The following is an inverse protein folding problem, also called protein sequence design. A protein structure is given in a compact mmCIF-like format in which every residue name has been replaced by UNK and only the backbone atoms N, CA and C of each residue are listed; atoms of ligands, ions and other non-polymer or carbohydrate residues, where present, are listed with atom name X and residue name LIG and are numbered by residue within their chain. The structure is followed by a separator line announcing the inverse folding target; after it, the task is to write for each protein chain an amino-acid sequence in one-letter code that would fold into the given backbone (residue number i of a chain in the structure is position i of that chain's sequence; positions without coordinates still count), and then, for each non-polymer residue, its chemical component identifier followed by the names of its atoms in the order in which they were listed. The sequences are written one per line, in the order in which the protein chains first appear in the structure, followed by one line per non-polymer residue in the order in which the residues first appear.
data_IF_279600761609
#
_entry.id   IF_279600761609
#
_cell.length_a   1.000
_cell.length_b   1.000
_cell.length_c   1.000
_cell.angle_alpha   90.00
_cell.angle_beta   90.00
_cell.angle_gamma   90.00
#
_symmetry.space_group_name_H-M   'P 1'
#
loop_
_entity.id
_entity.type
_entity.pdbx_description
1 polymer ?
#
# COMPACT_ATOMS: atom_id res chain seq x y z
N UNK A 1 19.51 -12.72 4.44
CA UNK A 1 19.22 -11.25 4.71
C UNK A 1 19.17 -11.42 6.06
N UNK A 2 19.83 -9.92 6.13
CA UNK A 2 20.01 -9.39 7.73
C UNK A 2 18.72 -9.24 8.33
N UNK A 3 18.59 -9.74 9.42
CA UNK A 3 16.74 -9.76 10.27
C UNK A 3 17.34 -8.06 11.05
N UNK A 4 16.51 -7.56 11.22
CA UNK A 4 16.71 -6.53 12.02
C UNK A 4 17.11 -7.27 13.49
N UNK A 5 17.73 -6.91 14.48
CA UNK A 5 17.34 -7.28 15.66
C UNK A 5 16.09 -7.09 16.29
N UNK A 6 15.47 -7.98 17.26
CA UNK A 6 14.06 -7.37 17.53
C UNK A 6 14.07 -5.89 18.17
N UNK A 7 14.89 -5.23 18.89
CA UNK A 7 14.42 -3.65 18.92
C UNK A 7 14.86 -2.82 17.95
N UNK A 8 15.19 -3.42 16.59
CA UNK A 8 15.42 -2.25 15.12
C UNK A 8 13.92 -2.90 14.55
N UNK A 9 13.17 -4.13 15.01
CA UNK A 9 12.07 -4.54 14.01
C UNK A 9 10.44 -3.52 15.09
N UNK A 10 10.59 -3.47 15.96
CA UNK A 10 9.82 -3.04 16.66
C UNK A 10 9.57 -1.48 16.48
N UNK A 11 10.67 -1.00 16.05
CA UNK A 11 11.21 0.57 15.65
C UNK A 11 10.53 0.89 14.59
N UNK A 12 11.15 0.50 13.30
CA UNK A 12 10.43 -0.25 12.07
C UNK A 12 9.09 -0.14 12.18
N UNK A 13 8.74 -1.30 12.70
CA UNK A 13 7.14 -1.57 12.83
C UNK A 13 6.23 -0.21 12.96
N UNK A 14 6.86 0.58 14.22
CA UNK A 14 6.71 1.96 15.33
C UNK A 14 6.09 2.75 13.99
N UNK A 15 7.28 2.93 13.03
CA UNK A 15 7.49 3.71 12.12
C UNK A 15 6.25 3.55 10.87
N UNK A 16 6.42 2.37 10.07
CA UNK A 16 5.14 1.72 9.44
C UNK A 16 4.02 2.16 9.48
N UNK A 17 3.66 1.99 11.56
CA UNK A 17 2.66 2.63 12.23
C UNK A 17 1.89 3.69 11.68
N UNK A 18 3.23 4.55 12.03
CA UNK A 18 2.61 6.21 12.35
C UNK A 18 2.11 6.50 10.60
N UNK A 19 3.31 5.96 9.59
CA UNK A 19 3.05 6.46 8.33
C UNK A 19 1.89 5.89 8.03
N UNK A 20 1.30 4.49 7.97
CA UNK A 20 0.11 4.29 7.86
C UNK A 20 -0.97 5.15 8.41
N UNK A 21 -1.22 5.52 9.77
CA UNK A 21 -2.16 6.80 10.10
C UNK A 21 -1.87 7.82 9.30
N UNK A 22 -0.44 8.74 9.26
CA UNK A 22 -0.69 9.61 8.40
C UNK A 22 -1.55 9.90 7.19
N UNK A 23 -1.68 8.56 6.05
CA UNK A 23 -2.10 8.26 4.89
C UNK A 23 -3.69 8.19 5.63
N UNK A 24 -4.61 7.75 6.84
CA UNK A 24 -5.46 7.56 6.98
C UNK A 24 -5.81 9.08 6.92
N UNK A 25 -5.02 10.08 7.96
CA UNK A 25 -5.49 11.19 7.99
C UNK A 25 -5.36 12.07 7.02
N UNK A 26 -5.29 11.86 6.07
CA UNK A 26 -4.80 12.32 4.68
C UNK A 26 -6.04 12.17 4.00
N UNK A 27 -6.98 11.12 4.21
CA UNK A 27 -8.11 10.22 3.47
C UNK A 27 -8.96 11.33 4.27
N UNK A 28 -9.08 11.21 5.44
CA UNK A 28 -9.78 12.10 6.26
C UNK A 28 -10.26 13.32 5.96
N UNK A 29 -8.99 14.02 6.29
CA UNK A 29 -9.12 15.87 5.71
C UNK A 29 -9.23 15.51 4.32
N UNK A 30 -9.29 15.23 2.82
CA UNK A 30 -9.60 15.26 2.20
C UNK A 30 -11.54 15.24 1.81
N UNK A 31 -12.17 14.50 2.95
CA UNK A 31 -13.41 14.16 3.39
C UNK A 31 -14.26 13.25 2.44
N UNK A 32 -13.20 12.28 2.01
CA UNK A 32 -14.07 10.99 1.02
C UNK A 32 -13.51 9.95 2.14
N UNK A 33 -15.03 9.18 2.46
CA UNK A 33 -15.23 7.89 3.31
C UNK A 33 -15.51 6.96 2.15
N UNK A 34 -16.07 7.03 0.89
CA UNK A 34 -16.36 5.89 0.20
C UNK A 34 -15.57 5.53 -0.99
N UNK A 35 -15.36 4.52 -1.27
CA UNK A 35 -14.75 3.97 -2.87
C UNK A 35 -15.23 3.22 -3.38
N UNK A 36 -15.23 3.06 -4.50
CA UNK A 36 -16.03 1.34 -4.82
C UNK A 36 -15.06 0.41 -4.96
N UNK A 37 -13.72 1.07 -5.65
CA UNK A 37 -13.10 -0.24 -6.14
C UNK A 37 -11.47 0.28 -5.43
N UNK A 38 -10.98 -0.58 -4.43
CA UNK A 38 -9.18 -0.30 -3.86
C UNK A 38 -8.80 -1.36 -3.82
N UNK A 39 -7.75 -1.15 -4.46
CA UNK A 39 -6.21 -1.43 -4.68
C UNK A 39 -4.94 -1.15 -3.67
N UNK A 40 -4.97 -1.90 -2.68
CA UNK A 40 -3.48 -2.07 -1.89
C UNK A 40 -2.44 -2.76 -2.55
N UNK A 41 -1.61 -2.36 -2.71
CA UNK A 41 0.03 -3.40 -2.66
C UNK A 41 0.55 -3.27 -2.05
N UNK A 42 1.58 -4.57 -1.47
CA UNK A 42 2.52 -4.72 0.06
C UNK A 42 1.40 -4.56 1.04
N UNK A 43 0.43 -5.48 0.93
CA UNK A 43 -0.15 -5.71 2.38
C UNK A 43 0.20 -5.91 3.17
N UNK A 44 1.34 -6.94 3.21
CA UNK A 44 1.73 -7.54 4.04
C UNK A 44 0.61 -8.61 4.95
N UNK A 45 0.60 -8.31 6.10
CA UNK A 45 -0.21 -9.43 7.06
C UNK A 45 -1.67 -9.04 7.37
N UNK A 46 -1.50 -7.33 6.56
CA UNK A 46 -3.17 -7.03 6.51
C UNK A 46 -3.15 -5.94 7.82
N UNK A 47 -2.03 -5.05 8.51
CA UNK A 47 -2.20 -4.44 9.54
C UNK A 47 -2.32 -3.08 9.22
N UNK A 48 -2.23 -2.66 7.63
CA UNK A 48 -2.31 -1.39 7.58
C UNK A 48 -4.25 -1.98 7.08
N UNK A 49 -4.16 -2.64 5.76
CA UNK A 49 -5.53 -2.96 5.64
C UNK A 49 -6.77 -2.68 6.52
N UNK A 50 -6.90 -3.50 7.72
CA UNK A 50 -7.19 -3.21 9.21
C UNK A 50 -7.49 -2.08 9.61
N UNK A 51 -6.48 -1.02 9.51
CA UNK A 51 -6.30 0.52 10.06
C UNK A 51 -7.06 0.98 9.06
N UNK A 52 -6.99 1.16 7.81
CA UNK A 52 -7.69 1.94 6.43
C UNK A 52 -9.03 1.56 6.60
N UNK A 53 -9.51 0.30 6.75
CA UNK A 53 -10.64 -0.11 6.85
C UNK A 53 -11.68 0.61 7.97
N UNK A 54 -11.21 1.17 8.77
CA UNK A 54 -11.87 1.97 10.09
C UNK A 54 -12.23 3.92 9.71
N UNK A 55 -11.46 3.67 8.46
CA UNK A 55 -11.60 4.88 7.92
C UNK A 55 -12.79 5.00 6.62
N UNK A 56 -12.12 4.19 5.82
CA UNK A 56 -13.19 4.37 4.30
C UNK A 56 -14.54 3.12 4.27
N UNK A 57 -15.27 3.21 3.79
CA UNK A 57 -15.68 2.14 3.02
C UNK A 57 -16.10 1.92 2.17
N UNK A 58 -15.70 0.37 1.17
CA UNK A 58 -15.91 0.36 -0.30
C UNK A 58 -16.24 -0.84 -0.63
N UNK A 59 -16.49 -0.99 -2.03
CA UNK A 59 -17.68 -2.08 -2.36
C UNK A 59 -16.86 -3.55 -2.94
N UNK A 60 -15.33 -3.19 -3.20
CA UNK A 60 -14.64 -4.01 -4.00
C UNK A 60 -13.05 -3.83 -3.14
N UNK A 61 -12.29 -4.52 -2.63
CA UNK A 61 -10.94 -4.62 -2.00
C UNK A 61 -10.09 -5.28 -2.04
N UNK A 62 -9.32 -5.47 -3.23
CA UNK A 62 -8.05 -5.59 -4.05
C UNK A 62 -6.64 -5.46 -3.01
N UNK A 63 -5.88 -6.75 -2.54
CA UNK A 63 -4.97 -6.54 -2.28
C UNK A 63 -3.92 -7.56 -2.65
N UNK A 64 -2.84 -7.03 -2.96
CA UNK A 64 -1.30 -7.70 -3.41
C UNK A 64 -0.20 -7.70 -2.65
N UNK A 65 0.52 -9.09 -2.70
CA UNK A 65 2.16 -8.94 -1.96
C UNK A 65 2.54 -9.96 -2.69
N UNK A 66 4.22 -9.94 -2.35
CA UNK A 66 4.82 -10.75 -3.54
C UNK A 66 4.98 -12.32 -2.18
N UNK A 67 5.02 -12.14 -1.10
CA UNK A 67 5.03 -13.52 -0.34
C UNK A 67 3.41 -13.86 0.31
N UNK A 68 2.81 -14.68 -0.14
CA UNK A 68 2.12 -15.22 0.76
C UNK A 68 1.62 -15.64 2.18
N UNK A 69 1.40 -14.24 2.84
CA UNK A 69 0.53 -13.98 3.98
C UNK A 69 -0.43 -14.93 4.48
N UNK A 70 -0.58 -15.79 5.18
CA UNK A 70 -1.41 -16.99 5.28
C UNK A 70 -2.24 -16.43 6.26
N UNK A 71 -2.51 -15.45 7.35
CA UNK A 71 -2.77 -14.60 8.09
C UNK A 71 -3.88 -13.59 7.28
N UNK A 72 -3.50 -13.21 6.19
CA UNK A 72 -3.95 -12.38 5.70
C UNK A 72 -4.61 -12.86 4.66
N UNK A 73 -6.36 -13.15 4.09
CA UNK A 73 -6.62 -13.96 3.01
C UNK A 73 -6.69 -13.49 1.96
N UNK A 74 -7.00 -13.68 0.45
CA UNK A 74 -7.41 -13.25 -0.55
C UNK A 74 -6.32 -12.22 -0.88
N UNK A 75 -4.51 -12.53 -0.89
CA UNK A 75 -3.83 -11.73 -1.88
C UNK A 75 -3.61 -12.25 -2.86
N UNK A 76 -3.49 -11.21 -3.98
CA UNK A 76 -2.88 -11.79 -5.20
C UNK A 76 -1.18 -11.55 -4.65
N UNK A 77 -0.82 -12.74 -5.30
CA UNK A 77 0.64 -12.97 -5.39
C UNK A 77 1.10 -12.65 -6.14
N UNK A 78 2.08 -11.41 -6.42
CA UNK A 78 2.76 -11.14 -7.82
C UNK A 78 3.74 -10.29 -7.20
N UNK A 79 4.79 -9.94 -8.22
CA UNK A 79 5.72 -8.91 -7.70
C UNK A 79 5.19 -7.77 -9.03
N UNK A 80 5.12 -6.86 -7.81
CA UNK A 80 4.53 -5.48 -8.05
C UNK A 80 5.24 -4.83 -9.26
N UNK A 81 6.66 -5.08 -9.39
CA UNK A 81 7.23 -4.53 -10.75
C UNK A 81 6.58 -5.10 -11.71
N UNK A 82 6.28 -5.91 -11.70
CA UNK A 82 5.36 -6.33 -12.79
C UNK A 82 4.19 -6.46 -12.89
N UNK A 83 3.41 -5.35 -12.70
CA UNK A 83 2.27 -5.03 -12.71
C UNK A 83 1.97 -4.84 -13.62
N UNK A 84 2.15 -4.24 -14.47
CA UNK A 84 2.07 -4.05 -16.23
C UNK A 84 1.46 -5.37 -17.10
N UNK A 85 1.81 -6.39 -16.86
CA UNK A 85 1.38 -8.05 -16.92
C UNK A 85 0.85 -8.60 -16.74
N UNK A 86 0.04 -7.95 -15.46
CA UNK A 86 -1.09 -8.53 -14.61
C UNK A 86 -2.33 -7.56 -15.47
N UNK A 87 -3.24 -8.93 -15.47
CA UNK A 87 -4.73 -8.72 -16.10
C UNK A 87 -5.06 -7.43 -15.11
N UNK A 88 -4.94 -7.31 -13.93
CA UNK A 88 -5.40 -6.44 -12.89
C UNK A 88 -5.11 -4.75 -13.10
N UNK A 89 -3.65 -4.93 -14.41
CA UNK A 89 -3.47 -3.68 -14.98
C UNK A 89 -4.58 -3.23 -15.98
N UNK A 90 -5.48 -3.64 -16.25
CA UNK A 90 -6.40 -3.08 -17.25
C UNK A 90 -7.46 -2.81 -16.29
N UNK A 91 -7.62 -2.84 -15.24
CA UNK A 91 -8.94 -2.52 -14.19
C UNK A 91 -8.71 -0.95 -13.64
N UNK A 92 -9.66 -0.76 -13.07
CA UNK A 92 -10.03 0.61 -13.01
C UNK A 92 -9.90 0.80 -11.48
N UNK A 93 -9.62 1.69 -10.84
CA UNK A 93 -9.99 1.61 -9.14
C UNK A 93 -9.91 3.24 -8.51
N UNK A 94 -11.11 3.52 -7.68
CA UNK A 94 -10.71 4.73 -7.25
C UNK A 94 -9.93 4.73 -5.99
N UNK A 95 -9.10 4.31 -5.39
CA UNK A 95 -8.32 4.54 -4.67
C UNK A 95 -6.95 2.78 -4.53
N UNK A 96 -5.89 3.78 -5.27
CA UNK A 96 -4.69 2.59 -4.81
C UNK A 96 -3.86 3.38 -4.05
N UNK A 97 -3.50 2.44 -2.97
CA UNK A 97 -2.54 2.93 -1.58
C UNK A 97 -1.87 1.75 -1.55
N UNK A 98 -0.82 2.57 -0.83
CA UNK A 98 0.83 1.09 -0.32
C UNK A 98 0.83 1.73 1.15
N UNK A 99 1.22 1.44 1.94
CA UNK A 99 1.79 1.95 3.25
C UNK A 99 3.21 1.50 3.22
N UNK A 100 4.75 2.13 2.93
CA UNK A 100 6.02 1.47 3.65
C UNK A 100 6.34 0.97 2.42
N UNK A 101 5.88 0.64 1.29
CA UNK A 101 6.23 -0.58 0.26
C UNK A 101 7.07 0.11 -0.98
N UNK A 102 7.40 1.38 -1.17
CA UNK A 102 8.10 1.64 -2.47
C UNK A 102 9.69 1.87 -2.45
N UNK A 103 9.76 1.29 -1.41
CA UNK A 103 11.27 1.21 -1.00
C UNK A 103 11.77 0.02 -1.68
N UNK A 104 11.05 -0.97 -2.07
CA UNK A 104 11.20 -2.13 -2.53
C UNK A 104 11.09 -2.54 -4.14
N UNK A 105 10.78 -1.48 -4.79
CA UNK A 105 9.87 -1.45 -6.19
C UNK A 105 10.25 -0.15 -6.70
N UNK A 106 10.79 -0.77 -7.97
CA UNK A 106 11.31 0.78 -9.02
C UNK A 106 9.56 1.51 -9.13
N UNK A 107 9.93 2.43 -8.72
CA UNK A 107 8.75 3.38 -8.63
C UNK A 107 8.60 3.78 -9.93
N UNK A 108 9.57 4.15 -10.88
CA UNK A 108 9.78 4.73 -12.39
C UNK A 108 8.45 3.56 -13.07
N UNK A 109 9.00 2.21 -13.11
CA UNK A 109 8.14 1.19 -13.93
C UNK A 109 6.83 1.05 -13.53
N UNK A 110 6.53 1.46 -12.31
CA UNK A 110 5.14 1.05 -11.63
C UNK A 110 4.41 2.45 -12.00
N UNK A 111 5.14 3.11 -12.23
CA UNK A 111 4.24 4.85 -11.99
C UNK A 111 2.91 4.57 -13.24
N UNK A 112 3.57 4.52 -14.45
CA UNK A 112 2.10 4.56 -15.85
C UNK A 112 1.49 3.62 -15.64
N UNK A 113 1.67 2.15 -14.74
CA UNK A 113 0.46 1.40 -14.87
C UNK A 113 0.04 1.92 -13.50
N UNK A 114 0.18 2.17 -12.61
CA UNK A 114 -0.82 2.98 -11.58
C UNK A 114 -1.28 4.27 -11.72
N UNK A 115 -1.24 4.99 -12.54
CA UNK A 115 -1.74 6.17 -13.49
C UNK A 115 -2.82 5.52 -14.36
N UNK A 116 -2.83 4.60 -14.84
CA UNK A 116 -3.76 3.89 -16.09
C UNK A 116 -4.46 3.22 -15.48
N UNK A 117 -4.13 2.68 -14.22
CA UNK A 117 -5.54 2.07 -13.40
C UNK A 117 -6.06 2.46 -12.55
N UNK A 118 -6.16 3.95 -12.17
CA UNK A 118 -6.39 5.09 -11.56
C UNK A 118 -8.01 5.97 -12.13
N UNK A 119 -9.23 5.99 -12.20
CA UNK A 119 -10.77 6.29 -12.48
C UNK A 119 -10.25 7.62 -12.46
N UNK A 120 -10.78 8.14 -13.32
CA UNK A 120 -11.22 9.75 -13.51
C UNK A 120 -11.51 10.33 -11.63
N UNK A 121 -10.68 11.08 -11.42
CA UNK A 121 -10.79 11.59 -9.63
C UNK A 121 -10.41 10.39 -9.02
N UNK A 122 -9.45 9.30 -9.22
CA UNK A 122 -9.64 8.47 -8.58
C UNK A 122 -8.03 8.84 -7.62
N UNK A 123 -7.91 8.65 -6.47
CA UNK A 123 -6.84 8.79 -5.61
C UNK A 123 -5.47 7.48 -5.86
N UNK A 124 -4.44 8.38 -6.04
CA UNK A 124 -2.96 7.24 -5.58
C UNK A 124 -2.32 7.99 -4.14
N UNK A 125 -2.15 6.54 -2.83
CA UNK A 125 -1.59 7.59 -1.98
C UNK A 125 -0.65 6.50 -1.24
N UNK A 126 0.77 6.78 -1.27
CA UNK A 126 1.67 6.12 -1.19
C UNK A 126 2.38 6.54 0.02
N UNK A 127 3.13 5.72 0.73
CA UNK A 127 3.96 6.00 1.76
C UNK A 127 5.84 5.07 1.51
N UNK A 128 6.48 6.15 1.61
CA UNK A 128 7.69 4.84 1.64
C UNK A 128 8.88 5.66 2.58
N UNK A 129 9.82 4.43 2.95
CA UNK A 129 11.01 5.20 3.77
C UNK A 129 12.09 5.70 3.19
N UNK A 130 12.37 7.08 2.98
CA UNK A 130 13.32 7.86 2.36
C UNK A 130 14.85 7.20 3.12
N UNK A 131 15.67 7.16 2.26
CA UNK A 131 16.99 6.74 3.20
C UNK A 131 17.43 7.55 4.01
N UNK A 132 17.14 8.47 3.71
CA UNK A 132 17.82 9.86 4.75
C UNK A 132 16.73 10.06 6.27
N UNK A 133 15.36 9.71 6.06
CA UNK A 133 14.71 9.47 7.54
C UNK A 133 15.20 8.37 7.89
N UNK A 134 15.72 7.14 7.24
CA UNK A 134 16.15 5.94 8.13
C UNK A 134 17.29 6.75 8.92
N UNK A 135 18.52 7.46 8.11
CA UNK A 135 19.34 7.53 9.03
C UNK A 135 18.97 8.29 10.35
N UNK A 136 17.74 9.44 10.23
CA UNK A 136 17.97 10.08 11.01
C UNK A 136 16.88 9.57 12.10
N UNK A 137 16.25 8.58 11.92
CA UNK A 137 15.51 7.61 12.65
C UNK A 137 16.88 6.84 13.91
#
# INVERSE_FOLDING_TARGET
MNFLKAKDYEKHAKVQDFMGLKLCEILKDLKISHFEKVFEFGCGRGEFSKKLQNFITFDEYLKNDILDFKENSNILIFDMNEISKQDLSKEKFDLIVSNATLQWLDLKRILPSLRDMLNQNGILLLSTFAEQNLKEI
#
